data_IF_325701792041
#
_entry.id   IF_325701792041
#
_cell.length_a   1.000
_cell.length_b   1.000
_cell.length_c   1.000
_cell.angle_alpha   90.00
_cell.angle_beta   90.00
_cell.angle_gamma   90.00
#
_symmetry.space_group_name_H-M   'P 1'
#
loop_
_entity.id
_entity.type
_entity.pdbx_description
1 polymer ?
#
# COMPACT_ATOMS: atom_id res chain seq x y z
N UNK A 1 11.66 -17.52 4.67
CA UNK A 1 10.85 -16.51 3.98
C UNK A 1 10.93 -15.15 4.37
N UNK A 2 11.32 -14.37 3.66
CA UNK A 2 11.82 -12.96 3.66
C UNK A 2 10.59 -12.02 2.67
N UNK A 3 10.40 -10.92 3.15
CA UNK A 3 9.22 -10.24 2.73
C UNK A 3 9.78 -8.69 2.69
N UNK A 4 9.09 -8.29 1.57
CA UNK A 4 9.25 -6.70 1.10
C UNK A 4 7.68 -6.20 1.20
N UNK A 5 7.96 -5.23 2.47
CA UNK A 5 6.88 -4.75 2.65
C UNK A 5 7.50 -3.08 1.80
N UNK A 6 5.84 -2.95 1.22
CA UNK A 6 6.15 -1.78 -0.11
C UNK A 6 4.97 -0.28 0.66
N UNK A 7 5.49 0.46 1.12
CA UNK A 7 4.86 1.42 1.95
C UNK A 7 5.04 3.07 1.22
N UNK A 8 3.92 3.49 0.48
CA UNK A 8 3.88 4.84 0.17
C UNK A 8 3.42 5.30 1.08
N UNK A 9 4.45 7.10 1.63
CA UNK A 9 3.17 8.12 2.72
C UNK A 9 3.54 9.12 1.89
N UNK A 10 2.36 9.54 2.17
CA UNK A 10 1.69 11.21 1.63
C UNK A 10 2.07 12.24 2.15
N UNK A 11 1.67 12.01 3.42
CA UNK A 11 1.73 13.20 4.42
C UNK A 11 1.80 13.21 5.70
N UNK A 12 1.99 12.06 5.85
CA UNK A 12 2.10 11.67 7.65
C UNK A 12 3.34 10.76 7.83
N UNK A 13 4.49 10.94 7.49
CA UNK A 13 6.11 9.72 7.51
C UNK A 13 5.93 9.81 8.86
N UNK A 14 5.58 10.55 10.11
CA UNK A 14 5.79 10.13 11.62
C UNK A 14 4.84 8.82 11.68
N UNK A 15 4.37 8.60 11.39
CA UNK A 15 3.12 8.01 11.42
C UNK A 15 3.74 6.22 11.37
N UNK A 16 4.30 6.11 10.48
CA UNK A 16 4.94 5.35 9.57
C UNK A 16 6.37 4.55 10.04
N UNK A 17 7.29 5.62 10.64
CA UNK A 17 8.65 5.42 11.48
C UNK A 17 8.12 4.38 12.56
N UNK A 18 7.66 4.24 13.17
CA UNK A 18 7.28 2.97 14.39
C UNK A 18 7.26 1.66 14.01
N UNK A 19 6.37 1.95 13.16
CA UNK A 19 5.51 0.51 12.29
C UNK A 19 6.98 -0.16 11.22
N UNK A 20 7.88 0.39 10.40
CA UNK A 20 9.05 0.22 9.96
C UNK A 20 9.62 -0.73 11.02
N UNK A 21 10.09 0.41 11.86
CA UNK A 21 10.87 -0.19 12.98
C UNK A 21 10.49 -1.70 13.22
N UNK A 22 9.13 -1.56 13.34
CA UNK A 22 8.91 -3.36 14.57
C UNK A 22 9.10 -4.23 13.04
N UNK A 23 8.90 -3.91 11.64
CA UNK A 23 8.32 -4.98 10.80
C UNK A 23 9.84 -5.27 9.97
N UNK A 24 10.90 -4.60 10.57
CA UNK A 24 12.63 -4.66 10.23
C UNK A 24 13.47 -5.76 10.98
N UNK A 25 12.61 -5.98 12.42
CA UNK A 25 13.30 -6.79 13.78
C UNK A 25 13.54 -7.71 13.02
N UNK A 26 12.96 -8.57 12.63
CA UNK A 26 12.71 -9.81 12.52
C UNK A 26 13.53 -10.32 10.60
N UNK A 27 14.03 -9.21 9.92
CA UNK A 27 14.93 -9.82 8.78
C UNK A 27 14.19 -9.75 7.86
N UNK A 28 12.71 -8.81 7.85
CA UNK A 28 12.21 -8.25 6.81
C UNK A 28 12.40 -6.76 6.66
N UNK A 29 12.33 -6.43 4.73
CA UNK A 29 12.81 -4.97 4.51
C UNK A 29 11.54 -4.45 4.14
N UNK A 30 11.58 -2.79 4.41
CA UNK A 30 10.49 -2.26 4.06
C UNK A 30 11.05 -0.86 2.97
N UNK A 31 10.42 -1.14 1.94
CA UNK A 31 10.71 -0.30 0.56
C UNK A 31 9.84 1.01 0.84
N UNK A 32 10.40 2.38 1.17
CA UNK A 32 9.10 3.70 1.46
C UNK A 32 9.88 4.86 0.31
N UNK A 33 8.51 4.70 0.14
CA UNK A 33 8.52 5.94 -1.33
C UNK A 33 7.55 7.55 -0.21
N UNK A 34 8.24 8.24 -0.46
CA UNK A 34 7.45 9.58 -0.04
C UNK A 34 6.97 10.68 -1.14
N UNK A 35 6.35 11.62 -0.23
CA UNK A 35 5.89 12.44 -1.83
C UNK A 35 6.57 13.58 -1.63
N UNK A 36 7.37 14.28 -0.93
CA UNK A 36 8.56 15.15 -1.32
C UNK A 36 9.97 14.97 -0.60
N UNK A 37 10.97 15.85 -0.83
CA UNK A 37 12.05 15.98 -0.39
C UNK A 37 12.45 15.95 0.87
N UNK A 38 12.08 17.41 1.61
CA UNK A 38 11.87 17.37 3.23
C UNK A 38 11.12 16.07 4.05
N UNK A 39 10.20 15.78 3.04
CA UNK A 39 10.05 14.38 3.89
C UNK A 39 10.77 13.18 4.09
N UNK A 40 11.53 12.74 2.58
CA UNK A 40 12.70 11.86 2.10
C UNK A 40 13.64 12.07 3.31
N UNK A 41 14.05 13.43 3.52
CA UNK A 41 15.30 13.98 4.43
C UNK A 41 14.96 13.51 5.56
N UNK A 42 13.64 14.00 6.09
CA UNK A 42 13.38 13.17 7.41
C UNK A 42 13.14 11.55 7.97
N UNK A 43 12.70 10.75 6.75
CA UNK A 43 12.72 9.65 7.04
C UNK A 43 14.23 8.98 6.81
N UNK A 44 15.43 9.36 6.27
CA UNK A 44 16.87 9.33 5.93
C UNK A 44 17.49 9.19 7.35
N UNK A 45 17.13 10.63 7.86
CA UNK A 45 17.77 10.76 8.97
C UNK A 45 17.32 9.40 10.38
N UNK A 46 15.76 9.43 10.05
CA UNK A 46 14.93 8.56 11.30
C UNK A 46 15.63 7.07 10.69
N UNK A 47 16.25 6.53 9.57
CA UNK A 47 16.90 5.20 9.69
C UNK A 47 18.02 5.05 9.46
N UNK A 48 19.09 6.56 9.18
CA UNK A 48 20.42 6.36 9.32
C UNK A 48 21.20 5.15 9.71
N UNK A 49 21.92 4.19 8.53
CA UNK A 49 22.58 3.08 8.90
C UNK A 49 21.32 2.33 9.11
N UNK A 50 19.74 2.19 8.87
CA UNK A 50 19.41 0.84 8.65
C UNK A 50 19.63 0.18 7.30
N UNK A 51 20.08 -1.31 7.32
CA UNK A 51 20.12 -1.98 6.51
C UNK A 51 18.98 -2.76 5.44
N UNK A 52 17.64 -2.43 6.16
CA UNK A 52 16.73 -3.13 6.23
C UNK A 52 15.06 -2.16 5.63
N UNK A 53 15.51 -0.90 5.65
CA UNK A 53 14.25 0.18 5.38
C UNK A 53 15.37 1.09 4.32
N UNK A 54 14.50 0.79 3.06
CA UNK A 54 15.17 1.41 1.84
C UNK A 54 14.34 3.03 1.22
N UNK A 55 15.22 3.93 1.16
CA UNK A 55 14.07 5.31 1.19
C UNK A 55 14.72 5.12 -0.68
N UNK A 56 13.30 5.23 -1.31
CA UNK A 56 13.59 5.48 -3.21
C UNK A 56 13.98 6.72 -2.95
N UNK A 57 14.59 6.64 -3.86
CA UNK A 57 15.08 8.30 -4.73
C UNK A 57 13.91 8.93 -5.22
N UNK A 58 13.10 8.38 -5.83
CA UNK A 58 11.81 9.07 -6.47
C UNK A 58 11.47 9.23 -5.55
N UNK A 59 10.07 10.51 -5.90
CA UNK A 59 8.96 10.78 -5.47
C UNK A 59 8.04 11.17 -6.32
N UNK A 60 6.85 10.36 -5.43
CA UNK A 60 5.01 10.31 -5.91
C UNK A 60 4.71 10.70 -4.62
N UNK A 61 3.28 11.61 -5.20
CA UNK A 61 2.58 12.10 -4.56
C UNK A 61 2.12 11.32 -3.14
N UNK A 62 1.70 9.72 -3.86
CA UNK A 62 0.81 8.62 -3.18
C UNK A 62 -0.13 9.12 -2.63
N UNK A 63 -1.25 9.43 -3.53
CA UNK A 63 -2.24 10.49 -3.10
C UNK A 63 -3.47 9.37 -3.38
N UNK A 64 -4.33 9.16 -2.56
CA UNK A 64 -5.38 7.91 -2.73
C UNK A 64 -6.14 8.35 -3.91
N UNK A 65 -6.51 8.14 -4.79
CA UNK A 65 -7.59 7.85 -5.79
C UNK A 65 -6.91 9.04 -7.33
N UNK A 66 -5.52 9.11 -7.18
CA UNK A 66 -4.82 9.15 -8.39
C UNK A 66 -3.53 7.97 -8.13
N UNK A 67 -3.28 8.42 -9.89
CA UNK A 67 -2.23 6.94 -10.28
C UNK A 67 -1.08 7.53 -9.55
N UNK A 68 -0.51 8.74 -8.84
CA UNK A 68 0.77 8.43 -8.02
C UNK A 68 0.61 7.48 -6.94
N UNK A 69 -0.36 6.92 -6.33
CA UNK A 69 -0.77 5.59 -4.96
C UNK A 69 -0.07 4.45 -6.17
N UNK A 70 -0.26 4.18 -7.13
CA UNK A 70 -0.41 3.11 -7.98
C UNK A 70 0.97 2.98 -8.31
N UNK A 71 1.10 4.32 -8.67
CA UNK A 71 2.49 4.30 -9.93
C UNK A 71 4.18 3.93 -8.60
N UNK A 72 3.56 4.59 -7.10
CA UNK A 72 4.89 4.45 -6.46
C UNK A 72 4.67 2.87 -5.87
N UNK A 73 3.76 2.65 -5.92
CA UNK A 73 3.83 0.79 -5.34
C UNK A 73 4.62 0.04 -6.21
N UNK A 74 4.53 0.40 -7.50
CA UNK A 74 5.09 -0.38 -8.71
C UNK A 74 6.64 0.04 -8.35
N UNK A 75 7.11 1.44 -8.13
CA UNK A 75 8.47 1.73 -8.32
C UNK A 75 9.07 1.19 -6.87
N UNK A 76 8.54 1.12 -6.00
CA UNK A 76 8.69 0.34 -4.61
C UNK A 76 9.10 -1.32 -4.94
N UNK A 77 8.15 -1.97 -6.03
CA UNK A 77 8.63 -3.42 -6.27
C UNK A 77 9.83 -3.46 -7.00
N UNK A 78 9.82 -2.24 -7.98
CA UNK A 78 11.32 -1.89 -8.83
C UNK A 78 12.37 -2.37 -8.01
N UNK A 79 12.27 -1.12 -7.08
CA UNK A 79 13.33 -0.68 -5.87
C UNK A 79 13.60 -2.18 -5.40
N UNK A 80 13.04 -2.84 -4.82
CA UNK A 80 13.12 -3.65 -4.17
C UNK A 80 13.82 -5.49 -4.76
N UNK A 81 13.03 -5.58 -6.04
CA UNK A 81 13.73 -6.36 -7.06
C UNK A 81 15.46 -6.20 -7.49
N UNK A 82 15.18 -4.77 -7.35
CA UNK A 82 16.74 -4.46 -7.91
C UNK A 82 17.88 -4.29 -6.98
N UNK A 83 17.42 -4.82 -5.68
CA UNK A 83 17.99 -4.75 -4.05
C UNK A 83 19.21 -6.11 -4.13
N UNK A 84 20.38 -6.15 -4.40
CA UNK A 84 21.13 -7.02 -4.83
C UNK A 84 21.44 -8.04 -3.36
N UNK A 85 21.33 -7.28 -2.52
CA UNK A 85 22.07 -7.97 -1.04
C UNK A 85 20.89 -8.91 -0.48
N UNK A 86 19.69 -8.75 -0.59
CA UNK A 86 18.84 -10.08 -0.27
C UNK A 86 17.56 -9.75 -1.49
N UNK A 87 17.28 -11.59 -1.50
CA UNK A 87 15.81 -12.29 -1.99
C UNK A 87 14.60 -12.02 -1.29
N UNK A 88 13.44 -11.54 -1.74
CA UNK A 88 11.92 -11.73 -1.40
C UNK A 88 11.28 -12.71 -2.07
N UNK A 89 10.65 -13.48 -1.26
CA UNK A 89 9.79 -14.25 -1.49
C UNK A 89 8.16 -13.65 -1.63
N UNK A 90 8.08 -12.36 -0.98
CA UNK A 90 6.69 -12.20 -0.77
C UNK A 90 6.61 -10.73 -0.91
N UNK A 91 6.36 -9.66 -1.78
CA UNK A 91 5.77 -8.31 -1.92
C UNK A 91 4.43 -7.75 -1.42
N UNK A 92 4.53 -7.22 -0.14
CA UNK A 92 3.30 -6.62 0.65
C UNK A 92 3.07 -5.28 0.39
N UNK A 93 2.09 -4.57 -0.26
CA UNK A 93 2.04 -3.07 -0.18
C UNK A 93 1.00 -3.11 1.14
N UNK A 94 1.34 -1.51 2.04
CA UNK A 94 0.89 -1.31 2.61
C UNK A 94 0.21 0.37 2.75
N UNK A 95 -0.45 0.94 3.53
CA UNK A 95 -0.66 2.58 3.30
C UNK A 95 -0.49 2.54 4.76
N UNK A 96 -0.41 4.09 4.76
CA UNK A 96 -0.68 4.89 5.92
C UNK A 96 -1.73 4.43 7.38
N UNK A 97 -1.15 3.91 8.42
CA UNK A 97 -1.47 3.26 9.53
C UNK A 97 -2.38 2.24 9.46
N UNK A 98 -1.93 1.24 8.44
CA UNK A 98 -2.06 0.21 8.26
C UNK A 98 -1.02 -0.31 9.24
N UNK A 99 -1.58 -2.08 9.75
CA UNK A 99 -0.50 -2.65 10.95
C UNK A 99 -0.69 -3.99 10.85
N UNK A 100 0.79 -5.03 10.50
CA UNK A 100 -0.08 -6.25 10.66
C UNK A 100 -0.96 -6.52 12.07
N UNK A 101 -1.94 -7.55 12.02
CA UNK A 101 -2.41 -7.97 12.92
C UNK A 101 -2.59 -9.11 13.58
N UNK A 102 -1.36 -9.31 13.05
CA UNK A 102 -1.13 -11.43 13.19
C UNK A 102 0.66 -11.28 13.95
N UNK A 103 1.41 -12.00 14.48
CA UNK A 103 2.64 -12.79 14.85
C UNK A 103 3.68 -12.63 13.63
N UNK A 104 4.54 -11.89 13.39
CA UNK A 104 5.02 -12.29 11.89
C UNK A 104 5.20 -14.07 11.50
N UNK A 105 5.54 -14.71 13.24
CA UNK A 105 5.86 -16.46 12.66
C UNK A 105 3.76 -16.99 12.44
N UNK A 106 2.92 -16.17 12.81
CA UNK A 106 1.64 -16.54 12.08
C UNK A 106 2.17 -16.40 10.56
N UNK A 107 2.22 -15.08 10.01
CA UNK A 107 2.09 -14.55 9.01
C UNK A 107 2.72 -15.70 7.83
N UNK A 108 4.35 -15.80 8.35
CA UNK A 108 5.19 -16.58 7.14
C UNK A 108 4.30 -18.01 7.49
N UNK A 109 3.89 -18.43 8.67
CA UNK A 109 3.63 -19.99 8.62
C UNK A 109 2.08 -20.10 7.70
N UNK A 110 1.33 -19.34 7.50
CA UNK A 110 0.18 -19.49 6.44
C UNK A 110 0.57 -18.76 4.82
N UNK A 111 1.61 -17.77 5.40
CA UNK A 111 2.17 -17.92 3.88
C UNK A 111 2.85 -19.31 2.61
N UNK A 112 3.62 -20.09 3.80
CA UNK A 112 4.11 -21.14 3.74
C UNK A 112 3.19 -22.26 3.70
N UNK A 113 2.16 -22.31 4.65
CA UNK A 113 1.54 -23.20 4.17
C UNK A 113 0.52 -23.09 2.72
N UNK A 114 0.03 -22.27 2.92
CA UNK A 114 -1.11 -21.55 1.42
C UNK A 114 -0.11 -20.79 0.59
N UNK A 115 0.81 -21.23 -0.60
CA UNK A 115 1.97 -20.66 -1.01
C UNK A 115 0.85 -19.70 -2.36
N UNK A 116 1.04 -18.13 -3.04
CA UNK A 116 0.56 -17.98 -4.20
C UNK A 116 -0.15 -16.38 -3.68
N UNK A 117 -0.53 -15.92 -4.83
CA UNK A 117 -1.20 -14.39 -4.81
C UNK A 117 -2.24 -13.97 -3.91
N UNK A 118 -2.43 -13.43 -3.10
CA UNK A 118 -3.49 -12.60 -2.43
C UNK A 118 -4.22 -11.65 -2.80
N UNK A 119 -5.01 -11.39 -3.70
CA UNK A 119 -5.56 -9.99 -4.21
C UNK A 119 -7.39 -10.33 -4.50
N UNK A 120 -7.75 -8.84 -3.55
CA UNK A 120 -9.35 -8.84 -4.05
C UNK A 120 -9.85 -8.97 -4.91
N UNK A 121 -10.43 -9.15 -5.90
CA UNK A 121 -11.41 -8.61 -6.88
C UNK A 121 -13.00 -8.55 -6.53
N UNK A 122 -13.59 -7.30 -6.46
CA UNK A 122 -14.92 -7.52 -6.17
C UNK A 122 -15.70 -7.31 -7.16
N UNK A 123 -15.66 -6.93 -7.79
CA UNK A 123 -16.22 -6.85 -9.39
C UNK A 123 -15.75 -6.33 -10.59
N UNK A 124 -16.11 -7.47 -11.71
CA UNK A 124 -15.84 -7.84 -12.97
C UNK A 124 -16.67 -6.33 -13.75
N UNK A 125 -16.37 -5.95 -15.35
CA UNK A 125 -17.22 -5.73 -16.38
C UNK A 125 -18.06 -6.29 -16.96
N UNK A 126 -18.22 -7.80 -16.63
CA UNK A 126 -19.43 -8.67 -17.16
C UNK A 126 -20.31 -8.50 -15.90
N UNK A 127 -19.96 -8.34 -14.80
CA UNK A 127 -21.38 -8.32 -13.53
C UNK A 127 -21.42 -7.29 -13.19
N UNK A 128 -21.18 -5.76 -13.91
CA UNK A 128 -21.01 -4.59 -13.78
C UNK A 128 -20.51 -3.68 -14.96
N UNK A 129 -21.42 -3.94 -16.04
CA UNK A 129 -21.31 -2.89 -17.26
C UNK A 129 -21.06 -1.78 -17.41
N UNK A 130 -21.50 -1.05 -16.15
CA UNK A 130 -21.35 0.26 -15.63
C UNK A 130 -19.50 0.51 -15.47
N UNK A 131 -19.00 -0.40 -15.09
CA UNK A 131 -17.16 0.12 -15.14
C UNK A 131 -16.84 0.33 -16.51
N UNK A 132 -16.94 -0.14 -17.06
CA UNK A 132 -15.85 0.51 -18.09
C UNK A 132 -16.71 1.93 -18.81
N UNK A 133 -17.35 2.54 -19.22
CA UNK A 133 -18.06 3.57 -19.22
C UNK A 133 -16.73 4.39 -18.17
N UNK A 134 -17.36 4.34 -17.16
CA UNK A 134 -16.66 4.87 -16.12
C UNK A 134 -15.01 4.94 -16.12
N UNK A 135 -14.13 3.69 -16.06
CA UNK A 135 -13.07 3.64 -16.36
C UNK A 135 -12.26 4.43 -17.44
N UNK A 136 -13.20 4.05 -18.70
CA UNK A 136 -12.31 4.87 -19.73
C UNK A 136 -12.36 6.39 -20.17
N UNK A 137 -12.97 7.15 -18.87
CA UNK A 137 -12.91 8.48 -19.05
C UNK A 137 -11.80 9.51 -18.36
N UNK A 138 -11.36 10.39 -18.44
CA UNK A 138 -10.00 11.03 -17.89
C UNK A 138 -10.79 12.11 -17.77
N UNK A 139 -10.35 11.67 -15.94
CA UNK A 139 -10.55 12.48 -14.48
C UNK A 139 -9.27 13.83 -14.55
N UNK A 140 -9.39 14.66 -15.10
CA UNK A 140 -8.58 15.77 -15.06
C UNK A 140 -7.92 16.64 -13.81
N UNK A 141 -8.56 16.34 -12.63
CA UNK A 141 -8.07 17.15 -11.13
C UNK A 141 -7.79 15.79 -10.10
N UNK A 142 -7.65 14.75 -10.53
CA UNK A 142 -7.18 13.85 -9.12
C UNK A 142 -5.98 13.84 -8.50
N UNK A 143 -5.32 14.97 -9.38
CA UNK A 143 -4.19 14.85 -8.83
C UNK A 143 -4.12 16.39 -7.65
N UNK A 144 -5.08 16.91 -7.76
CA UNK A 144 -5.06 17.84 -6.72
C UNK A 144 -5.13 17.36 -5.48
N UNK A 145 -4.31 17.91 -4.50
CA UNK A 145 -4.39 17.92 -3.08
C UNK A 145 -5.48 17.19 -2.45
N UNK A 146 -6.76 18.05 -2.89
CA UNK A 146 -8.26 17.99 -2.10
C UNK A 146 -8.82 17.20 -3.21
N UNK A 147 -8.57 16.39 -3.38
CA UNK A 147 -9.11 15.65 -3.94
C UNK A 147 -10.04 14.70 -3.99
N UNK A 148 -9.61 14.02 -2.77
CA UNK A 148 -10.11 12.63 -1.89
C UNK A 148 -11.08 13.13 -1.39
N UNK A 149 -11.24 14.71 -0.59
CA UNK A 149 -12.51 14.96 0.39
C UNK A 149 -13.37 16.11 0.10
N UNK A 150 -12.72 16.78 -1.03
CA UNK A 150 -13.26 17.90 -1.03
C UNK A 150 -14.63 18.06 -2.31
N UNK A 151 -15.68 17.91 -2.03
CA UNK A 151 -16.39 17.56 -2.47
C UNK A 151 -17.19 18.50 -3.94
N UNK A 152 -16.29 19.54 -3.75
CA UNK A 152 -16.16 20.80 -5.19
C UNK A 152 -15.33 20.26 -6.09
N UNK A 153 -13.86 19.62 -5.35
CA UNK A 153 -12.83 19.16 -6.46
C UNK A 153 -13.30 17.75 -7.36
N UNK A 154 -14.14 16.68 -6.47
CA UNK A 154 -15.06 15.71 -7.03
C UNK A 154 -15.90 15.54 -8.05
N UNK A 155 -16.51 17.01 -7.56
CA UNK A 155 -17.74 17.34 -8.49
C UNK A 155 -17.65 18.14 -10.04
N UNK A 156 -16.09 19.06 -9.95
CA UNK A 156 -15.73 19.37 -11.13
C UNK A 156 -15.32 18.27 -11.92
N UNK A 157 -14.38 17.21 -11.21
CA UNK A 157 -13.49 16.20 -11.72
C UNK A 157 -14.47 15.44 -12.46
N UNK A 158 -15.95 15.06 -12.04
CA UNK A 158 -16.74 14.16 -13.09
C UNK A 158 -17.52 15.15 -14.22
N UNK A 159 -17.37 16.57 -13.62
CA UNK A 159 -18.22 17.61 -14.94
C UNK A 159 -17.46 17.97 -15.76
N UNK A 160 -16.41 17.71 -15.88
CA UNK A 160 -15.01 17.64 -16.53
C UNK A 160 -15.04 16.27 -17.66
N UNK A 161 -14.47 15.07 -16.45
CA UNK A 161 -15.01 13.84 -17.57
C UNK A 161 -16.00 13.83 -18.05
N UNK A 162 -17.44 14.07 -17.47
CA UNK A 162 -18.40 13.92 -18.62
C UNK A 162 -18.32 14.38 -19.73
N UNK A 163 -17.86 15.87 -19.44
CA UNK A 163 -17.62 16.76 -21.23
C UNK A 163 -16.55 16.29 -21.71
N UNK A 164 -15.44 15.73 -21.32
CA UNK A 164 -14.28 15.22 -22.43
C UNK A 164 -15.22 13.82 -22.72
N UNK A 165 -15.51 12.83 -21.92
CA UNK A 165 -16.55 11.83 -22.93
C UNK A 165 -17.41 12.30 -24.47
N UNK A 166 -18.45 13.29 -23.65
CA UNK A 166 -19.39 13.96 -24.64
C UNK A 166 -18.97 14.11 -25.99
N UNK A 167 -17.83 14.60 -26.41
CA UNK A 167 -16.67 14.91 -27.28
C UNK A 167 -15.67 13.88 -27.69
N UNK A 168 -15.88 12.55 -27.08
CA UNK A 168 -15.34 11.77 -27.65
C UNK A 168 -14.16 11.60 -27.36
N UNK A 169 -13.46 12.36 -26.01
CA UNK A 169 -12.14 12.27 -25.48
C UNK A 169 -12.34 11.05 -24.24
N UNK A 170 -11.69 10.46 -24.99
CA UNK A 170 -12.00 8.75 -23.66
C UNK A 170 -10.75 7.59 -24.02
N UNK A 171 -10.37 7.33 -23.27
CA UNK A 171 -8.69 6.19 -23.52
C UNK A 171 -9.49 4.96 -24.07
N UNK A 172 -8.54 4.14 -24.61
CA UNK A 172 -8.87 3.17 -25.00
C UNK A 172 -7.90 1.80 -24.41
N UNK A 173 -9.09 1.47 -23.38
CA UNK A 173 -8.96 -0.20 -22.98
C UNK A 173 -8.94 -1.65 -24.18
N UNK A 174 -8.31 -2.86 -23.81
CA UNK A 174 -8.92 -3.71 -24.90
C UNK A 174 -8.82 -4.49 -23.67
N UNK A 175 -8.15 -4.60 -22.25
CA UNK A 175 -8.44 -5.43 -21.12
C UNK A 175 -9.85 -5.38 -20.78
N UNK A 176 -10.11 -6.89 -19.86
CA UNK A 176 -11.46 -6.81 -18.81
C UNK A 176 -11.14 -5.87 -17.91
N UNK A 177 -12.24 -4.88 -17.57
CA UNK A 177 -12.10 -4.12 -16.38
C UNK A 177 -12.40 -4.97 -15.31
N UNK A 178 -11.54 -4.37 -14.24
CA UNK A 178 -11.96 -5.38 -12.62
C UNK A 178 -11.38 -4.29 -12.03
N UNK A 179 -12.50 -4.22 -10.82
CA UNK A 179 -12.30 -3.44 -9.63
C UNK A 179 -12.35 -4.10 -8.38
N UNK A 180 -11.07 -4.01 -7.08
CA UNK A 180 -11.27 -4.51 -6.15
C UNK A 180 -10.21 -4.11 -5.03
N UNK A 181 -9.97 -5.01 -4.10
CA UNK A 181 -9.25 -4.53 -2.96
C UNK A 181 -7.45 -3.41 -3.72
N UNK A 182 -7.38 -2.33 -3.33
CA UNK A 182 -6.05 -2.04 -4.01
C UNK A 182 -4.71 -2.58 -2.88
N UNK A 183 -4.75 -2.86 -2.15
CA UNK A 183 -3.75 -4.00 -1.54
C UNK A 183 -3.54 -5.75 -1.59
N UNK A 184 -2.67 -5.84 -1.92
CA UNK A 184 -2.37 -7.66 -2.27
C UNK A 184 -1.09 -8.12 -1.25
N UNK A 185 -0.73 -9.54 -1.51
CA UNK A 185 0.41 -9.99 -1.04
C UNK A 185 0.91 -10.82 -2.34
N UNK A 186 1.64 -10.76 -2.70
CA UNK A 186 1.87 -11.43 -4.23
C UNK A 186 3.63 -11.82 -3.99
N UNK A 187 3.73 -12.95 -4.81
CA UNK A 187 4.84 -13.31 -5.19
C UNK A 187 5.77 -13.03 -5.83
N UNK A 188 7.12 -13.18 -5.74
CA UNK A 188 8.07 -12.47 -6.56
C UNK A 188 8.11 -12.38 -8.05
N UNK A 189 7.39 -13.68 -8.54
CA UNK A 189 7.45 -13.47 -10.12
C UNK A 189 6.23 -13.09 -10.26
N UNK A 190 5.10 -12.35 -9.37
CA UNK A 190 4.02 -11.61 -10.05
C UNK A 190 4.42 -10.36 -9.88
N UNK A 191 4.89 -10.48 -8.89
CA UNK A 191 5.71 -8.61 -8.17
C UNK A 191 6.75 -7.97 -9.63
N UNK A 192 7.62 -9.05 -10.23
CA UNK A 192 8.58 -8.65 -11.40
C UNK A 192 7.87 -8.49 -12.56
N UNK A 193 6.84 -9.44 -12.68
CA UNK A 193 5.97 -9.05 -14.22
C UNK A 193 5.61 -7.71 -14.17
N UNK A 194 4.94 -7.28 -12.65
CA UNK A 194 4.32 -6.12 -12.55
C UNK A 194 5.09 -4.67 -12.63
N UNK A 195 6.17 -5.09 -12.17
CA UNK A 195 7.54 -3.90 -12.12
C UNK A 195 7.63 -3.47 -13.25
N UNK A 196 8.19 -5.10 -14.19
CA UNK A 196 8.84 -4.64 -15.52
C UNK A 196 7.53 -3.84 -16.54
N UNK A 197 6.68 -3.92 -16.68
CA UNK A 197 5.50 -3.33 -17.17
C UNK A 197 5.07 -2.02 -16.34
N UNK A 198 5.19 -1.63 -15.59
CA UNK A 198 5.39 -0.20 -15.04
C UNK A 198 4.82 1.06 -16.24
N UNK A 199 5.26 0.81 -17.11
CA UNK A 199 5.11 1.96 -18.37
C UNK A 199 3.72 1.57 -18.83
N UNK A 200 3.38 0.60 -19.06
CA UNK A 200 2.05 0.64 -19.20
C UNK A 200 0.83 1.21 -18.30
N UNK A 201 1.38 0.62 -17.34
CA UNK A 201 0.36 1.35 -16.22
C UNK A 201 0.02 2.74 -16.46
N UNK A 202 1.49 3.33 -15.85
CA UNK A 202 1.64 5.08 -15.97
C UNK A 202 0.90 5.78 -17.24
N UNK A 203 0.86 4.99 -18.32
CA UNK A 203 0.56 5.94 -19.72
C UNK A 203 -0.66 5.61 -19.67
N UNK A 204 -1.43 4.33 -19.84
CA UNK A 204 -3.00 4.12 -19.81
C UNK A 204 -3.64 4.20 -18.77
N UNK A 205 -3.39 4.51 -17.14
CA UNK A 205 -4.00 4.76 -16.52
C UNK A 205 -4.04 6.37 -15.71
N UNK A 206 -2.93 7.23 -15.96
CA UNK A 206 -3.03 8.43 -15.94
C UNK A 206 -4.38 9.51 -15.90
N UNK A 207 -4.49 10.37 -15.06
CA UNK A 207 -6.10 10.71 -14.94
C UNK A 207 -7.14 10.13 -14.58
N UNK A 208 -6.77 8.74 -14.13
CA UNK A 208 -7.87 7.63 -13.66
C UNK A 208 -8.86 8.29 -12.81
N UNK A 209 -9.49 7.50 -11.98
CA UNK A 209 -10.30 8.07 -10.67
C UNK A 209 -10.50 6.41 -9.98
N UNK A 210 -9.72 6.72 -9.27
CA UNK A 210 -9.01 5.97 -8.17
C UNK A 210 -8.54 4.58 -9.14
N UNK A 211 -7.80 4.48 -9.80
CA UNK A 211 -6.99 3.59 -10.49
C UNK A 211 -6.21 2.58 -9.42
N UNK A 212 -5.76 2.39 -8.46
CA UNK A 212 -5.06 1.42 -7.46
C UNK A 212 -6.33 0.64 -7.35
N UNK A 213 -7.44 0.51 -7.37
CA UNK A 213 -8.58 -0.38 -7.26
C UNK A 213 -8.79 -1.02 -8.80
N UNK A 214 -8.26 -1.02 -9.92
CA UNK A 214 -8.27 -1.90 -11.09
C UNK A 214 -6.93 -2.36 -11.99
N UNK A 215 -6.01 -0.95 -11.51
CA UNK A 215 -4.53 -1.15 -11.87
C UNK A 215 -4.05 -2.78 -12.18
N UNK A 216 -3.95 -2.95 -11.32
CA UNK A 216 -2.92 -3.95 -10.91
C UNK A 216 -3.68 -5.77 -11.05
N UNK A 217 -4.90 -5.57 -11.29
CA UNK A 217 -5.82 -6.55 -11.92
C UNK A 217 -5.67 -6.39 -13.43
N UNK A 218 -5.90 -5.52 -13.89
CA UNK A 218 -5.65 -5.50 -15.23
C UNK A 218 -4.28 -5.72 -16.24
N UNK A 219 -3.27 -5.16 -15.58
CA UNK A 219 -2.08 -5.36 -15.64
C UNK A 219 -1.82 -7.00 -15.16
N UNK A 220 -1.90 -7.61 -14.40
CA UNK A 220 -2.06 -9.22 -13.91
C UNK A 220 -2.96 -9.81 -15.36
N UNK A 221 -3.90 -9.50 -15.66
CA UNK A 221 -4.70 -10.33 -16.85
C UNK A 221 -3.95 -10.00 -17.84
N UNK A 222 -3.71 -8.85 -18.31
CA UNK A 222 -2.40 -8.45 -19.52
C UNK A 222 -1.51 -9.41 -19.72
N UNK A 223 -0.70 -9.19 -18.88
CA UNK A 223 0.96 -10.09 -18.82
C UNK A 223 0.90 -11.61 -18.10
N UNK A 224 -0.40 -11.76 -17.13
CA UNK A 224 -0.20 -13.36 -16.43
C UNK A 224 -1.62 -13.71 -17.11
N UNK A 225 -1.85 -13.91 -18.43
CA UNK A 225 -3.32 -14.48 -18.22
C UNK A 225 -3.05 -15.78 -18.12
N UNK A 226 -4.25 -15.93 -17.14
CA UNK A 226 -4.95 -17.78 -16.24
C UNK A 226 -3.77 -17.77 -15.26
N UNK A 227 -3.26 -17.40 -14.64
CA UNK A 227 -2.81 -16.87 -13.55
C UNK A 227 -3.37 -16.95 -12.50
N UNK A 228 -3.23 -18.34 -11.60
CA UNK A 228 -3.75 -18.66 -10.35
C UNK A 228 -3.68 -17.72 -9.16
N UNK A 229 -4.49 -17.19 -8.38
CA UNK A 229 -4.85 -16.10 -7.25
C UNK A 229 -5.59 -17.18 -6.56
N UNK A 230 -5.50 -16.63 -5.20
CA UNK A 230 -6.66 -16.39 -4.21
C UNK A 230 -7.34 -15.23 -4.06
N UNK A 231 -8.36 -15.49 -4.43
CA UNK A 231 -9.45 -14.13 -4.54
C UNK A 231 -9.86 -13.99 -2.84
N UNK A 232 -9.22 -13.03 -2.53
CA UNK A 232 -9.12 -13.05 -0.35
C UNK A 232 -8.65 -11.61 -0.03
N UNK A 233 -9.49 -10.95 0.50
CA UNK A 233 -8.70 -9.87 1.03
C UNK A 233 -8.42 -10.27 2.53
N UNK A 234 -7.15 -10.03 2.72
CA UNK A 234 -6.69 -10.57 4.07
C UNK A 234 -6.16 -9.54 4.90
N UNK A 235 -7.11 -8.58 4.51
CA UNK A 235 -7.06 -7.30 5.33
C UNK A 235 -8.21 -6.69 5.59
N UNK A 236 -8.27 -6.25 6.72
CA UNK A 236 -9.66 -5.50 7.70
C UNK A 236 -9.55 -4.37 7.67
N UNK A 237 -10.51 -2.82 7.38
CA UNK A 237 -10.03 -1.66 6.84
C UNK A 237 -11.46 -0.84 7.28
N UNK A 238 -11.31 0.06 8.41
CA UNK A 238 -12.42 1.42 8.36
C UNK A 238 -13.26 0.28 9.58
N UNK A 239 -14.51 0.84 9.65
CA UNK A 239 -15.25 0.66 10.91
C UNK A 239 -16.01 -0.86 10.44
N UNK A 240 -16.77 -1.14 8.74
CA UNK A 240 -17.17 -2.47 8.76
C UNK A 240 -16.48 -3.72 8.44
N UNK A 241 -14.89 -3.28 8.58
CA UNK A 241 -14.01 -4.44 7.56
C UNK A 241 -13.82 -4.49 6.55
N UNK A 242 -14.31 -3.39 5.77
CA UNK A 242 -13.98 -3.21 4.02
C UNK A 242 -13.35 -2.30 3.19
N UNK A 243 -13.01 -3.40 2.15
CA UNK A 243 -11.84 -2.51 1.85
C UNK A 243 -12.55 -0.65 1.13
N UNK A 244 -13.74 -1.13 0.72
CA UNK A 244 -14.59 0.42 0.01
C UNK A 244 -13.96 1.44 1.29
N UNK A 245 -14.19 0.80 2.54
CA UNK A 245 -14.17 2.36 3.76
C UNK A 245 -12.91 2.85 4.06
N UNK A 246 -11.46 2.22 2.90
CA UNK A 246 -10.36 2.95 3.25
C UNK A 246 -10.04 3.99 2.94
N UNK A 247 -11.66 4.57 1.98
CA UNK A 247 -11.18 6.12 2.41
C UNK A 247 -11.99 7.11 3.35
N UNK A 248 -12.86 6.70 4.20
CA UNK A 248 -13.03 6.60 5.72
C UNK A 248 -11.98 6.93 6.81
N UNK A 249 -11.77 8.02 7.04
CA UNK A 249 -10.33 8.38 7.15
C UNK A 249 -11.16 7.58 9.10
N UNK A 250 -11.31 6.73 9.45
CA UNK A 250 -12.64 5.92 10.73
C UNK A 250 -11.21 5.04 10.92
N UNK A 251 -11.11 5.13 12.18
CA UNK A 251 -10.30 3.91 12.92
C UNK A 251 -10.80 2.57 12.91
N UNK A 252 -10.08 1.90 13.05
CA UNK A 252 -10.98 0.18 12.92
C UNK A 252 -10.51 0.05 14.27
N UNK A 253 -11.92 -0.70 15.08
CA UNK A 253 -11.88 -0.89 16.60
C UNK A 253 -11.84 -2.30 16.57
N UNK A 254 -11.42 -2.69 17.72
CA UNK A 254 -11.44 -3.68 18.20
C UNK A 254 -12.53 -4.59 17.93
N UNK A 255 -13.64 -4.81 17.93
CA UNK A 255 -14.68 -5.19 18.03
C UNK A 255 -14.78 -5.88 15.92
N UNK A 256 -14.81 -4.83 15.46
CA UNK A 256 -14.44 -5.18 13.81
C UNK A 256 -13.15 -6.53 13.54
N UNK A 257 -12.19 -5.70 14.35
CA UNK A 257 -10.70 -6.57 14.09
C UNK A 257 -10.91 -8.15 14.38
N UNK A 258 -12.02 -8.64 15.74
CA UNK A 258 -12.35 -9.39 16.57
C UNK A 258 -13.21 -10.66 15.75
N UNK A 259 -14.07 -9.67 14.91
CA UNK A 259 -14.96 -10.58 13.93
C UNK A 259 -14.51 -10.89 12.32
N UNK A 260 -12.98 -10.57 12.28
CA UNK A 260 -12.16 -10.75 11.18
C UNK A 260 -10.89 -11.79 11.59
N UNK A 261 -11.32 -13.20 12.52
CA UNK A 261 -9.75 -13.46 12.66
C UNK A 261 -8.74 -14.26 11.63
N UNK A 262 -9.26 -14.16 10.47
CA UNK A 262 -8.23 -14.40 9.10
C UNK A 262 -7.50 -13.48 8.91
N UNK A 263 -7.76 -12.02 9.47
CA UNK A 263 -7.26 -11.08 8.53
C UNK A 263 -5.83 -10.81 8.81
N UNK A 264 -4.64 -11.00 7.89
CA UNK A 264 -3.09 -10.69 8.70
C UNK A 264 -2.80 -9.00 8.97
N UNK A 265 -3.55 -8.42 8.22
CA UNK A 265 -3.14 -6.89 8.81
C UNK A 265 -4.77 -6.03 8.18
N UNK A 266 -4.37 -5.36 9.27
CA UNK A 266 -5.43 -4.26 9.50
C UNK A 266 -5.03 -2.47 9.46
N UNK A 267 -6.35 -1.61 9.74
CA UNK A 267 -6.29 -0.18 9.14
C UNK A 267 -7.50 0.17 8.94
N UNK A 268 -7.45 1.52 9.43
CA UNK A 268 -6.81 2.19 10.47
C UNK A 268 -6.54 2.65 10.85
N UNK A 269 -5.13 2.33 11.97
CA UNK A 269 -4.80 2.24 13.65
C UNK A 269 -4.29 3.59 13.29
N UNK A 270 -4.69 4.64 14.57
CA UNK A 270 -3.82 6.04 14.96
C UNK A 270 -4.11 6.12 16.36
N UNK A 271 -3.21 6.42 16.59
CA UNK A 271 -1.98 6.72 18.21
C UNK A 271 -3.64 7.60 18.63
N UNK A 272 -4.07 8.60 18.05
CA UNK A 272 -4.29 9.62 18.74
C UNK A 272 -5.59 9.77 19.34
N UNK A 273 -6.78 8.04 18.79
CA UNK A 273 -8.10 7.65 18.62
C UNK A 273 -8.10 6.61 19.44
N UNK A 274 -7.02 5.50 19.50
CA UNK A 274 -7.35 4.37 20.51
C UNK A 274 -6.03 4.23 20.58
N UNK A 275 -4.77 4.67 21.43
CA UNK A 275 -3.53 4.67 21.73
C UNK A 275 -3.19 2.92 22.17
N UNK A 276 -4.14 2.55 22.45
CA UNK A 276 -3.78 1.43 23.44
C UNK A 276 -4.08 0.05 22.37
N UNK A 277 -4.76 0.45 21.37
CA UNK A 277 -5.18 -0.71 20.13
C UNK A 277 -3.89 -0.51 19.26
N UNK A 278 -3.52 0.97 18.83
CA UNK A 278 -2.47 1.03 18.15
C UNK A 278 -0.94 0.27 18.66
N UNK A 279 -0.52 0.66 20.32
CA UNK A 279 0.52 0.08 20.71
C UNK A 279 0.47 -1.28 20.44
N UNK A 280 -0.65 -2.03 21.26
CA UNK A 280 -1.02 -3.77 20.93
C UNK A 280 -0.44 -3.60 19.36
N UNK A 281 -0.96 -3.53 18.75
CA UNK A 281 -0.82 -3.79 17.51
C UNK A 281 0.25 -3.35 16.40
N UNK A 282 1.25 -2.15 17.04
CA UNK A 282 2.62 -2.10 16.96
C UNK A 282 3.40 -3.63 17.17
N UNK A 283 3.42 -3.44 18.60
CA UNK A 283 4.22 -4.79 19.19
C UNK A 283 3.34 -5.99 18.17
N UNK A 284 2.11 -6.82 17.90
CA UNK A 284 2.29 -7.84 17.64
C UNK A 284 2.73 -8.21 16.74
N UNK A 285 3.02 -7.77 15.55
CA UNK A 285 4.42 -8.50 14.57
C UNK A 285 5.58 -9.08 15.06
N UNK A 286 5.98 -8.79 16.62
CA UNK A 286 7.15 -8.92 16.83
C UNK A 286 6.63 -9.93 18.30
N UNK A 287 5.50 -10.34 18.63
CA UNK A 287 5.24 -11.27 19.41
C UNK A 287 5.91 -12.40 19.52
N UNK A 288 6.13 -12.70 20.67
CA UNK A 288 6.73 -14.01 20.88
C UNK A 288 8.42 -14.19 19.78
N UNK A 289 8.85 -12.86 19.65
CA UNK A 289 9.73 -13.25 18.50
C UNK A 289 10.87 -12.63 20.24
N UNK A 290 12.12 -13.75 20.09
CA UNK A 290 13.24 -13.10 20.92
C UNK A 290 14.75 -12.80 20.20
N UNK A 291 15.49 -11.84 20.17
CA UNK A 291 16.31 -11.15 19.31
C UNK A 291 17.69 -12.05 19.60
N UNK A 292 18.07 -13.20 18.65
CA UNK A 292 19.02 -13.67 18.76
C UNK A 292 20.18 -13.42 19.33
N UNK A 293 21.16 -13.83 20.23
CA UNK A 293 22.12 -13.13 21.11
C UNK A 293 23.53 -12.87 20.31
N UNK A 294 23.39 -13.05 18.85
CA UNK A 294 24.04 -12.34 18.00
C UNK A 294 23.70 -11.13 17.53
N UNK A 295 24.44 -9.74 17.28
CA UNK A 295 24.03 -8.40 17.85
C UNK A 295 24.25 -8.05 16.09
N UNK A 296 23.44 -7.59 15.19
CA UNK A 296 23.28 -7.44 14.38
C UNK A 296 23.78 -5.96 14.92
N UNK A 297 24.42 -5.18 14.49
CA UNK A 297 25.51 -3.64 15.13
C UNK A 297 23.91 -2.71 13.79
N UNK A 298 22.45 -2.51 14.27
CA UNK A 298 22.04 -1.39 13.99
C UNK A 298 21.99 -0.31 15.06
N UNK A 299 22.45 0.75 14.64
CA UNK A 299 21.34 1.48 15.62
C UNK A 299 20.22 1.83 15.94
N UNK A 300 19.41 1.17 16.95
CA UNK A 300 18.36 1.23 17.68
C UNK A 300 18.65 3.09 17.93
N UNK A 301 17.27 3.53 17.48
CA UNK A 301 17.09 4.79 18.35
C UNK A 301 16.47 4.24 19.59
N UNK A 302 16.25 4.94 20.51
CA UNK A 302 15.63 4.58 21.74
C UNK A 302 14.22 5.79 21.44
N UNK A 303 13.08 5.28 22.33
CA UNK A 303 11.88 6.05 22.16
C UNK A 303 12.22 7.62 22.68
N UNK A 304 13.01 7.50 23.43
CA UNK A 304 13.36 9.25 23.51
C UNK A 304 14.13 9.62 23.15
N UNK A 305 15.52 8.91 21.83
CA UNK A 305 16.40 10.00 21.06
C UNK A 305 15.09 10.11 20.00
N UNK A 306 14.23 9.40 19.33
CA UNK A 306 13.45 9.82 18.59
C UNK A 306 12.44 10.91 18.80
N UNK A 307 11.85 10.96 20.27
CA UNK A 307 11.07 12.10 20.39
C UNK A 307 11.58 13.65 20.37
N UNK A 308 12.86 13.49 21.17
CA UNK A 308 13.73 14.18 21.41
C UNK A 308 14.31 14.99 19.73
N UNK A 309 13.82 14.01 18.69
CA UNK A 309 14.33 14.26 16.85
C UNK A 309 13.21 14.76 16.42
N UNK A 310 11.59 14.31 16.87
CA UNK A 310 10.61 14.65 16.46
C UNK A 310 10.36 16.12 17.12
N UNK A 311 10.66 16.18 18.39
CA UNK A 311 10.59 17.45 18.67
C UNK A 311 11.64 19.02 18.46
N UNK A 312 12.71 18.21 17.64
CA UNK A 312 13.50 19.84 17.07
C UNK A 312 12.77 20.18 15.69
N UNK A 313 12.05 18.73 15.22
CA UNK A 313 11.18 19.29 14.00
C UNK A 313 10.17 20.02 13.49
N UNK A 314 9.24 20.37 14.92
CA UNK A 314 7.97 20.64 15.60
C UNK A 314 8.34 22.16 16.27
#
# INVERSE_FOLDING_TARGET
MRIAYLLCSGRKFYDIVPVCQQLVKQGDHVFIMVSDDKARDEVTVAFAGSRRVHISRRLEFAQEGDMSLARGTLLQMTDALAYEDAEFDYFINLTEGMLPVKPRSEIVSFLEQNPGDYYYIDRTEDEDPALRPKTLKYYTYTNMLQFPTNRWVRWNTKAAANFLNLIGVRRTLDEKIKIGSPWFILTKETAAVLAENYPYCSDKFKLSWYPEENVYFMMMDKYLPDHPHINRDLRVVGPSGSWIESQSARPLSRDVLNAHPEALFGGQFFDTEDEELYKEMLEKYNEGYQKPAVEDKQKEYTEDEFNEFVDKLR
#
